data_IF_792957838449
#
_entry.id   IF_792957838449
#
_cell.length_a   1.000
_cell.length_b   1.000
_cell.length_c   1.000
_cell.angle_alpha   90.00
_cell.angle_beta   90.00
_cell.angle_gamma   90.00
#
_symmetry.space_group_name_H-M   'P 1'
#
loop_
_entity.id
_entity.type
_entity.pdbx_description
1 polymer ?
#
# COMPACT_ATOMS: atom_id res chain seq x y z
N UNK A 1 -11.58 1.13 24.76
CA UNK A 1 -10.63 0.20 24.70
C UNK A 1 -10.06 0.97 23.51
N UNK A 2 -8.61 1.00 23.56
CA UNK A 2 -7.74 1.53 22.84
C UNK A 2 -6.86 0.18 21.93
N UNK A 3 -6.27 0.75 21.08
CA UNK A 3 -5.15 -0.21 20.47
C UNK A 3 -4.19 -1.02 21.24
N UNK A 4 -4.36 -1.84 20.71
CA UNK A 4 -3.21 -2.85 21.68
C UNK A 4 -1.79 -2.86 21.43
N UNK A 5 -1.04 -2.04 22.36
CA UNK A 5 0.16 -2.03 21.70
C UNK A 5 1.11 -3.00 21.63
N UNK A 6 0.87 -4.19 21.78
CA UNK A 6 1.62 -5.65 21.77
C UNK A 6 0.88 -6.19 20.52
N UNK A 7 0.30 -5.56 19.73
CA UNK A 7 0.56 -5.95 18.04
C UNK A 7 1.83 -5.34 17.08
N UNK A 8 2.38 -4.85 18.06
CA UNK A 8 3.70 -3.70 17.28
C UNK A 8 4.70 -5.36 17.27
N UNK A 9 5.21 -5.09 16.21
CA UNK A 9 6.17 -6.40 15.51
C UNK A 9 5.33 -7.61 15.27
N UNK A 10 4.26 -7.42 15.01
CA UNK A 10 3.26 -8.45 14.11
C UNK A 10 3.54 -8.66 13.43
N UNK A 11 3.60 -9.75 12.14
CA UNK A 11 3.83 -10.15 10.51
C UNK A 11 2.21 -10.40 10.27
N UNK A 12 1.52 -9.98 9.63
CA UNK A 12 0.14 -10.71 8.84
C UNK A 12 0.50 -11.79 7.80
N UNK A 13 -0.24 -13.06 7.80
CA UNK A 13 0.31 -13.58 6.65
C UNK A 13 0.21 -12.69 5.11
N UNK A 14 1.12 -12.99 3.82
CA UNK A 14 1.09 -12.77 2.73
C UNK A 14 -0.92 -12.31 2.44
N UNK A 15 -0.78 -11.36 1.48
CA UNK A 15 -2.21 -10.93 1.65
C UNK A 15 -2.47 -11.69 -0.24
N UNK A 16 -3.84 -11.96 -0.68
CA UNK A 16 -3.94 -12.24 -2.20
C UNK A 16 -3.35 -11.44 -3.26
N UNK A 17 -3.13 -12.16 -4.41
CA UNK A 17 -2.45 -11.47 -5.15
C UNK A 17 -3.03 -10.37 -5.94
N UNK A 18 -2.23 -9.51 -6.30
CA UNK A 18 -2.81 -8.10 -6.85
C UNK A 18 -2.65 -8.43 -8.03
N UNK A 19 -3.46 -8.08 -8.98
CA UNK A 19 -2.99 -8.45 -10.32
C UNK A 19 -3.10 -6.99 -10.78
N UNK A 20 -2.17 -5.99 -11.29
CA UNK A 20 -1.78 -4.85 -11.96
C UNK A 20 -2.67 -4.99 -13.56
N UNK A 21 -3.96 -3.90 -13.63
CA UNK A 21 -4.09 -4.01 -15.13
C UNK A 21 -4.28 -2.22 -15.35
N UNK A 22 -4.07 -2.47 -16.68
CA UNK A 22 -4.37 -1.29 -17.17
C UNK A 22 -5.25 -0.23 -17.17
N UNK A 23 -6.51 -0.14 -17.14
CA UNK A 23 -7.58 -0.05 -16.77
C UNK A 23 -7.42 0.97 -15.69
N UNK A 24 -7.10 0.17 -14.65
CA UNK A 24 -6.79 0.58 -12.93
C UNK A 24 -5.93 1.69 -13.03
N UNK A 25 -4.80 1.13 -13.58
CA UNK A 25 -3.81 2.70 -13.66
C UNK A 25 -4.33 3.26 -14.65
N UNK A 26 -5.32 3.97 -15.61
CA UNK A 26 -5.25 4.37 -16.65
C UNK A 26 -6.30 5.55 -15.75
N UNK A 27 -7.18 4.69 -14.67
CA UNK A 27 -8.19 5.27 -14.00
C UNK A 27 -7.47 6.03 -12.47
N UNK A 28 -6.25 5.32 -12.29
CA UNK A 28 -6.03 5.86 -10.75
C UNK A 28 -4.95 7.30 -11.41
N UNK A 29 -4.78 7.13 -12.58
CA UNK A 29 -4.02 8.38 -12.99
C UNK A 29 -4.44 9.54 -13.29
N UNK A 30 -5.93 8.96 -13.95
CA UNK A 30 -6.71 9.97 -13.93
C UNK A 30 -7.05 11.05 -12.98
N UNK A 31 -7.37 10.06 -11.70
CA UNK A 31 -7.89 10.42 -10.33
C UNK A 31 -7.06 11.00 -9.57
N UNK A 32 -5.50 11.24 -9.99
CA UNK A 32 -4.73 11.77 -9.43
C UNK A 32 -3.99 13.31 -10.11
N UNK A 33 -4.26 13.28 -11.08
CA UNK A 33 -4.39 14.49 -12.02
C UNK A 33 -3.21 14.07 -12.55
N UNK A 34 -2.61 12.79 -13.13
CA UNK A 34 -1.36 12.53 -13.78
C UNK A 34 -1.75 12.00 -15.13
N UNK A 35 -1.19 12.90 -16.18
CA UNK A 35 -1.56 13.16 -17.96
C UNK A 35 -0.37 12.23 -18.19
N UNK A 36 1.00 11.67 -17.63
CA UNK A 36 2.10 11.38 -18.09
C UNK A 36 1.67 9.82 -19.43
N UNK A 37 1.69 10.00 -20.43
CA UNK A 37 1.64 9.00 -21.10
C UNK A 37 1.82 7.93 -21.30
N UNK A 38 2.72 7.77 -20.31
CA UNK A 38 3.22 6.34 -19.88
C UNK A 38 2.42 5.64 -18.96
N UNK A 39 1.17 6.24 -18.15
CA UNK A 39 0.56 5.83 -17.84
C UNK A 39 -0.67 5.10 -18.74
N UNK A 40 -1.02 5.48 -19.52
CA UNK A 40 -2.46 5.49 -21.06
C UNK A 40 -2.01 4.41 -21.72
N UNK A 41 -0.58 4.63 -22.64
CA UNK A 41 -0.07 4.45 -23.72
C UNK A 41 0.48 2.94 -23.25
N UNK A 42 0.40 1.87 -23.87
CA UNK A 42 1.86 1.38 -23.60
C UNK A 42 3.14 0.82 -24.52
N UNK A 43 2.46 2.04 -25.83
CA UNK A 43 3.77 2.01 -26.59
C UNK A 43 4.40 3.22 -25.96
N UNK A 44 3.97 4.25 -25.92
CA UNK A 44 4.72 5.47 -25.01
C UNK A 44 5.55 4.75 -23.95
N UNK A 45 5.03 3.87 -22.60
CA UNK A 45 5.53 3.17 -22.12
C UNK A 45 6.82 2.34 -22.16
N UNK A 46 6.95 1.68 -23.50
CA UNK A 46 7.85 0.72 -24.50
C UNK A 46 8.81 1.34 -24.85
N UNK A 47 8.23 2.98 -25.40
CA UNK A 47 9.76 3.87 -25.81
C UNK A 47 10.05 4.23 -24.31
N UNK A 48 9.55 4.30 -23.24
CA UNK A 48 10.71 4.58 -22.17
C UNK A 48 11.55 3.02 -21.62
N UNK A 49 11.13 2.05 -22.38
CA UNK A 49 12.08 0.93 -21.74
C UNK A 49 11.12 -0.29 -20.74
N UNK A 50 9.98 0.26 -20.24
CA UNK A 50 8.91 -0.45 -19.67
C UNK A 50 8.34 -1.55 -20.77
N UNK A 51 7.96 -2.81 -20.24
CA UNK A 51 7.03 -3.64 -21.18
C UNK A 51 5.75 -3.21 -21.34
N UNK A 52 4.78 -2.62 -20.46
CA UNK A 52 3.39 -2.21 -20.36
C UNK A 52 3.44 -0.46 -20.24
N UNK A 53 1.99 -0.43 -19.63
CA UNK A 53 1.91 0.97 -18.97
C UNK A 53 2.39 0.80 -17.51
N UNK A 54 3.24 1.97 -16.90
CA UNK A 54 3.60 2.21 -15.14
C UNK A 54 2.44 2.72 -14.46
N UNK A 55 2.85 2.56 -13.47
CA UNK A 55 1.54 3.23 -12.06
C UNK A 55 2.11 4.31 -11.67
N UNK A 56 1.19 5.24 -11.49
CA UNK A 56 1.68 6.89 -10.83
C UNK A 56 2.30 6.03 -9.61
N UNK A 57 3.33 6.86 -9.11
CA UNK A 57 3.70 6.60 -7.65
C UNK A 57 3.63 6.70 -6.79
N UNK A 58 2.19 6.97 -6.42
CA UNK A 58 1.23 6.37 -5.21
C UNK A 58 -0.05 5.33 -5.12
N UNK A 59 0.36 4.49 -6.77
CA UNK A 59 -0.70 3.58 -6.83
C UNK A 59 -0.46 2.32 -6.45
N UNK A 60 0.30 2.42 -5.61
CA UNK A 60 0.71 1.01 -4.68
C UNK A 60 0.01 0.90 -3.23
N UNK A 61 -0.36 2.45 -2.89
CA UNK A 61 -1.54 2.42 -1.99
C UNK A 61 -2.72 1.27 -2.04
N UNK A 62 -2.74 1.44 -3.26
CA UNK A 62 -3.97 0.02 -3.33
C UNK A 62 -3.86 -1.08 -3.36
N UNK A 63 -2.65 -2.04 -3.35
CA UNK A 63 -2.25 -3.13 -2.61
C UNK A 63 -2.11 -2.88 -1.50
N UNK A 64 -1.41 -1.66 -0.70
CA UNK A 64 -0.97 -1.53 0.65
C UNK A 64 -2.43 -1.86 1.53
N UNK A 65 -3.43 -1.04 0.91
CA UNK A 65 -4.52 -0.65 1.65
C UNK A 65 -5.50 -2.31 1.99
N UNK A 66 -5.05 -2.99 0.80
CA UNK A 66 -5.54 -4.14 0.99
C UNK A 66 -4.92 -4.89 2.10
N UNK A 67 -3.58 -5.25 2.10
CA UNK A 67 -2.90 -6.00 3.22
C UNK A 67 -3.18 -5.27 4.25
N UNK A 68 -3.02 -4.00 4.63
CA UNK A 68 -4.19 -3.20 6.12
C UNK A 68 -5.19 -3.50 6.61
N UNK A 69 -5.92 -4.10 5.38
CA UNK A 69 -7.34 -4.45 5.80
C UNK A 69 -7.25 -5.90 6.68
N UNK A 70 -6.36 -6.58 6.69
CA UNK A 70 -6.06 -7.80 7.71
C UNK A 70 -5.53 -6.97 9.05
N UNK A 71 -5.21 -6.03 9.72
CA UNK A 71 -5.40 -5.56 10.80
C UNK A 71 -6.18 -4.87 11.25
N UNK A 72 -6.69 -4.11 10.20
CA UNK A 72 -8.29 -3.10 10.49
C UNK A 72 -9.08 -4.09 11.12
N UNK A 73 -9.18 -5.52 10.56
CA UNK A 73 -10.47 -6.20 10.87
C UNK A 73 -10.35 -7.36 11.87
N UNK A 74 -8.51 -7.10 12.26
CA UNK A 74 -8.38 -7.83 13.48
C UNK A 74 -8.79 -7.18 14.46
N UNK A 75 -9.79 -8.58 15.74
CA UNK A 75 -10.27 -7.85 16.63
C UNK A 75 -9.50 -7.64 17.88
N UNK A 76 -8.21 -8.37 17.95
CA UNK A 76 -7.07 -8.16 18.57
C UNK A 76 -6.62 -6.92 18.65
N UNK A 77 -6.41 -6.33 17.39
CA UNK A 77 -6.15 -5.12 17.03
C UNK A 77 -6.51 -3.79 18.11
N UNK A 78 -8.02 -4.19 18.30
CA UNK A 78 -8.44 -3.18 19.14
C UNK A 78 -8.76 -1.49 18.05
N UNK A 79 -9.15 -1.98 17.08
CA UNK A 79 -8.29 -0.68 15.83
C UNK A 79 -10.08 -0.20 15.70
N UNK A 80 -10.36 0.65 15.83
CA UNK A 80 -12.15 1.19 15.55
C UNK A 80 -11.83 2.27 14.39
N UNK A 81 -11.90 1.56 13.10
CA UNK A 81 -12.21 1.79 12.32
C UNK A 81 -12.18 3.56 11.78
N UNK A 82 -13.90 3.40 12.60
CA UNK A 82 -14.54 5.02 12.41
C UNK A 82 -13.57 5.99 13.05
N UNK A 83 -12.64 6.16 13.46
CA UNK A 83 -11.49 7.07 14.09
C UNK A 83 -10.31 7.10 13.50
N UNK A 84 -10.24 6.21 12.52
CA UNK A 84 -8.74 6.07 11.98
C UNK A 84 -9.06 7.22 11.04
N UNK A 85 -7.61 8.12 10.59
CA UNK A 85 -7.17 8.87 9.37
C UNK A 85 -5.75 8.49 9.70
N UNK A 86 -5.81 9.00 8.23
CA UNK A 86 -3.96 8.83 7.93
C UNK A 86 -3.66 10.14 7.94
N UNK A 87 -2.65 9.80 8.65
CA UNK A 87 -1.00 10.80 8.69
C UNK A 87 -0.35 10.88 8.19
N UNK A 88 0.43 10.07 7.97
CA UNK A 88 1.52 9.83 6.91
C UNK A 88 1.13 8.43 5.61
N UNK A 89 1.93 8.84 4.43
CA UNK A 89 2.11 7.89 3.77
C UNK A 89 3.43 8.42 3.02
N UNK A 90 4.19 7.05 2.89
CA UNK A 90 5.48 6.55 2.30
C UNK A 90 5.79 5.36 1.22
N UNK A 91 6.34 6.21 0.44
CA UNK A 91 6.60 5.02 -1.06
C UNK A 91 7.96 5.22 -1.22
N UNK A 92 8.76 3.68 -1.00
CA UNK A 92 9.68 3.44 -1.67
C UNK A 92 9.76 2.42 -2.87
N UNK A 93 10.12 2.81 -4.04
CA UNK A 93 10.32 2.10 -5.12
C UNK A 93 11.59 1.50 -5.57
N UNK A 94 11.52 -0.20 -6.07
CA UNK A 94 12.76 -0.63 -6.24
C UNK A 94 12.80 -0.40 -7.78
N UNK A 95 11.15 -0.47 -8.04
CA UNK A 95 11.30 -0.25 -9.39
C UNK A 95 9.32 0.37 -9.86
N UNK A 96 8.98 1.04 -10.93
CA UNK A 96 7.44 1.30 -10.98
C UNK A 96 6.63 0.03 -11.29
N UNK A 97 5.68 -0.08 -10.62
CA UNK A 97 4.29 -1.42 -11.17
C UNK A 97 4.32 -0.96 -12.31
N UNK A 98 4.04 -2.20 -13.21
CA UNK A 98 3.95 -2.36 -14.69
C UNK A 98 2.49 -3.57 -14.34
N UNK A 99 1.71 -2.81 -15.43
CA UNK A 99 0.25 -3.64 -16.17
C UNK A 99 1.06 -4.76 -16.61
N UNK A 100 0.62 -6.20 -15.80
CA UNK A 100 0.09 -7.30 -15.84
C UNK A 100 1.10 -7.91 -14.63
N UNK A 101 1.94 -7.05 -13.28
CA UNK A 101 2.23 -7.52 -12.50
C UNK A 101 1.64 -8.29 -11.52
N UNK A 102 1.84 -9.18 -10.78
CA UNK A 102 1.13 -9.85 -9.78
C UNK A 102 1.77 -9.80 -8.53
N UNK A 103 1.34 -9.01 -7.42
CA UNK A 103 1.64 -8.10 -6.72
C UNK A 103 1.33 -9.02 -5.09
N UNK A 104 1.97 -9.44 -4.43
CA UNK A 104 1.76 -10.62 -3.25
C UNK A 104 2.23 -9.40 -2.34
N UNK A 105 1.71 -8.28 -1.31
CA UNK A 105 2.00 -7.89 0.09
C UNK A 105 2.04 -8.47 1.31
N UNK A 106 2.95 -8.32 2.34
CA UNK A 106 3.37 -8.46 3.60
C UNK A 106 3.11 -7.57 4.61
N UNK A 107 2.32 -7.70 5.43
CA UNK A 107 2.45 -6.47 6.30
C UNK A 107 2.56 -6.67 7.40
N UNK A 108 3.51 -5.56 7.89
CA UNK A 108 4.22 -5.53 9.30
C UNK A 108 3.85 -3.86 10.14
N UNK A 109 3.76 -4.89 11.36
CA UNK A 109 3.02 -3.78 12.51
C UNK A 109 4.30 -3.30 12.88
N UNK A 110 5.08 -1.77 12.83
CA UNK A 110 6.48 -1.61 12.59
C UNK A 110 6.11 -0.55 14.34
N UNK A 111 5.03 -0.06 14.72
CA UNK A 111 5.35 0.29 15.91
C UNK A 111 3.76 0.78 16.65
N UNK A 112 3.22 0.80 17.78
CA UNK A 112 2.63 1.51 18.00
C UNK A 112 2.66 2.85 19.33
N UNK A 113 2.42 4.14 18.98
CA UNK A 113 2.75 4.67 19.73
C UNK A 113 1.58 5.99 20.37
N UNK A 114 1.53 6.18 21.74
CA UNK A 114 0.58 7.28 22.06
C UNK A 114 0.77 8.56 22.19
N UNK A 115 -0.15 8.61 21.66
CA UNK A 115 0.08 10.90 21.47
C UNK A 115 -1.09 11.91 21.83
N UNK A 116 -1.21 12.45 22.66
CA UNK A 116 -2.39 13.24 22.96
C UNK A 116 -3.97 12.72 22.84
N UNK A 117 -3.55 11.20 23.50
CA UNK A 117 -4.69 10.67 24.07
C UNK A 117 -4.72 9.49 22.65
N UNK A 118 -4.73 9.82 21.34
CA UNK A 118 -5.05 9.45 20.23
C UNK A 118 -3.64 7.96 20.01
N UNK A 119 -3.60 6.82 19.39
CA UNK A 119 -3.14 6.06 19.41
C UNK A 119 -2.31 6.43 17.35
N UNK A 120 -1.41 5.98 17.52
CA UNK A 120 -0.40 6.17 16.11
C UNK A 120 0.21 4.74 15.79
N UNK A 121 -0.26 4.54 14.62
CA UNK A 121 -0.22 2.86 14.17
C UNK A 121 0.72 3.26 13.06
N UNK A 122 1.97 2.73 13.00
CA UNK A 122 3.11 2.63 11.66
C UNK A 122 2.92 1.01 10.96
N UNK A 123 2.75 1.27 10.22
CA UNK A 123 2.69 -0.14 9.27
C UNK A 123 3.79 -0.31 8.31
N UNK A 124 4.08 -1.32 7.74
CA UNK A 124 5.09 -1.33 6.72
C UNK A 124 4.32 -2.63 5.73
N UNK A 125 3.82 -2.37 4.73
CA UNK A 125 3.95 -3.47 3.43
C UNK A 125 4.45 -3.71 2.36
N UNK A 126 5.39 -4.65 2.43
CA UNK A 126 6.63 -5.07 1.33
C UNK A 126 5.64 -5.78 0.28
N UNK A 127 5.64 -5.06 -1.02
CA UNK A 127 5.26 -5.59 -2.19
C UNK A 127 5.95 -6.01 -2.85
N UNK A 128 5.79 -7.48 -3.07
CA UNK A 128 7.08 -8.05 -4.47
C UNK A 128 5.98 -8.37 -5.51
N UNK A 129 6.74 -9.28 -6.62
CA UNK A 129 5.78 -10.48 -7.40
C UNK A 129 5.90 -11.66 -6.83
N UNK A 130 5.06 -12.58 -7.67
CA UNK A 130 5.04 -14.00 -6.88
C UNK A 130 6.12 -14.52 -6.85
N UNK A 131 7.06 -14.44 -8.04
CA UNK A 131 8.33 -14.87 -7.61
C UNK A 131 9.46 -14.59 -6.88
N UNK A 132 8.57 -13.17 -5.98
CA UNK A 132 9.15 -12.75 -4.49
C UNK A 132 10.37 -11.57 -5.09
N UNK A 133 10.60 -11.25 -6.39
CA UNK A 133 11.15 -9.57 -6.53
C UNK A 133 10.41 -8.62 -6.24
N UNK A 134 10.99 -8.20 -5.16
CA UNK A 134 10.70 -6.49 -4.56
C UNK A 134 10.77 -5.73 -5.50
N UNK A 135 9.30 -4.87 -5.30
CA UNK A 135 8.82 -3.92 -6.25
C UNK A 135 8.31 -3.04 -5.41
N UNK A 136 7.90 -2.42 -4.18
CA UNK A 136 7.72 -1.44 -3.37
C UNK A 136 7.98 -1.71 -2.12
N UNK A 137 8.05 -0.63 -1.11
CA UNK A 137 7.28 -0.61 0.24
C UNK A 137 6.52 0.62 -0.05
N UNK A 138 5.27 0.02 1.22
CA UNK A 138 4.39 1.00 1.35
C UNK A 138 4.43 1.20 3.35
N UNK A 139 4.43 2.85 3.61
CA UNK A 139 5.05 2.64 4.84
C UNK A 139 4.20 3.44 5.15
N UNK A 140 3.16 3.46 6.22
CA UNK A 140 1.95 3.77 6.71
C UNK A 140 1.82 4.86 7.79
N UNK A 141 1.09 5.85 8.12
CA UNK A 141 0.95 6.01 10.09
C UNK A 141 -0.56 6.76 10.09
N UNK A 142 -1.34 5.47 10.40
CA UNK A 142 -2.82 5.60 10.71
C UNK A 142 -2.63 6.07 12.58
N UNK A 143 -3.50 7.50 12.24
CA UNK A 143 -4.10 7.62 13.46
C UNK A 143 -5.21 7.18 13.88
N UNK A 144 -5.73 6.37 14.83
CA UNK A 144 -6.39 6.41 15.74
C UNK A 144 -7.03 7.04 17.05
N UNK A 145 -8.37 7.92 16.65
CA UNK A 145 -8.30 9.18 17.53
C UNK A 145 -9.25 8.51 18.79
N UNK A 146 -8.79 9.37 20.13
CA UNK A 146 -9.57 9.08 21.07
C UNK A 146 -11.14 9.22 21.56
#
# INVERSE_FOLDING_TARGET
>A
MGVDPEIAGRVYPPGEVYEVGREKIREFAEAVGSDDPAHRDPAAARALGYPDVIAPPTFAVIAAQRCEAQLIRDPAAGIDYARVVHGEERFSHHRPIVAGDRLVGTLHVDSVRSAGGHAMVTTRVELATESGEPVSTVTSTIVVRA
#
